data_IF_981408733135
#
_entry.id   IF_981408733135
#
_cell.length_a   1.000
_cell.length_b   1.000
_cell.length_c   1.000
_cell.angle_alpha   90.00
_cell.angle_beta   90.00
_cell.angle_gamma   90.00
#
_symmetry.space_group_name_H-M   'P 1'
#
loop_
_entity.id
_entity.type
_entity.pdbx_description
1 polymer ?
#
# COMPACT_ATOMS: atom_id res chain seq x y z
N UNK A 1 -3.72 4.04 4.70
CA UNK A 1 -3.38 3.08 3.63
C UNK A 1 -3.46 3.61 2.20
N UNK A 2 -2.44 4.67 2.03
CA UNK A 2 -2.41 4.86 0.48
C UNK A 2 -2.35 3.67 -0.19
N UNK A 3 -3.22 3.05 -0.74
CA UNK A 3 -3.04 1.91 -1.97
C UNK A 3 -2.99 3.26 -2.83
N UNK A 4 -1.96 2.72 -3.83
CA UNK A 4 -1.71 3.89 -5.18
C UNK A 4 -2.57 3.26 -6.12
N UNK A 5 -3.30 3.63 -6.72
CA UNK A 5 -4.33 3.27 -7.91
C UNK A 5 -3.44 3.40 -9.07
N UNK A 6 -2.90 2.17 -9.88
CA UNK A 6 -2.04 2.45 -10.97
C UNK A 6 -3.50 2.84 -12.54
N UNK A 7 -3.88 3.41 -12.42
CA UNK A 7 -4.30 3.60 -13.68
C UNK A 7 -3.61 3.81 -15.13
N UNK A 8 -3.86 2.72 -16.06
CA UNK A 8 -2.92 2.61 -17.22
C UNK A 8 -4.15 3.19 -18.57
N UNK A 9 -4.19 4.21 -19.17
CA UNK A 9 -4.75 4.52 -20.30
C UNK A 9 -4.03 4.52 -21.86
N UNK A 10 -4.30 4.01 -22.57
CA UNK A 10 -3.66 3.82 -24.12
C UNK A 10 -4.56 4.12 -24.98
N UNK A 11 -4.36 5.25 -25.81
CA UNK A 11 -5.08 5.98 -26.89
C UNK A 11 -4.05 5.09 -27.96
N UNK A 12 -4.77 5.04 -29.32
CA UNK A 12 -4.19 4.40 -30.11
C UNK A 12 -5.32 4.71 -31.07
N UNK A 13 -5.04 5.23 -32.34
CA UNK A 13 -5.46 5.93 -33.10
C UNK A 13 -6.10 4.70 -34.84
N UNK A 14 -4.20 4.05 -34.70
CA UNK A 14 -4.33 2.57 -35.96
C UNK A 14 -3.75 1.38 -34.96
N UNK A 15 -3.54 0.33 -35.87
CA UNK A 15 -3.04 -0.96 -35.21
C UNK A 15 -1.71 -0.86 -34.60
N UNK A 16 -1.04 -0.15 -33.65
CA UNK A 16 0.07 -0.28 -33.30
C UNK A 16 0.03 -1.56 -31.91
N UNK A 17 1.54 -2.36 -32.29
CA UNK A 17 1.56 -3.04 -30.92
C UNK A 17 2.52 -2.59 -29.96
N UNK A 18 1.67 -2.99 -28.71
CA UNK A 18 2.30 -2.22 -27.43
C UNK A 18 2.42 -2.77 -26.18
N UNK A 19 3.82 -3.32 -26.22
CA UNK A 19 4.59 -3.84 -24.78
C UNK A 19 4.60 -3.21 -23.57
N UNK A 20 3.58 -3.59 -22.97
CA UNK A 20 3.54 -3.12 -21.13
C UNK A 20 3.85 -4.29 -20.26
N UNK A 21 4.74 -3.92 -19.65
CA UNK A 21 5.16 -5.22 -18.46
C UNK A 21 5.28 -4.20 -17.54
N UNK A 22 4.35 -4.42 -16.51
CA UNK A 22 4.58 -3.92 -15.05
C UNK A 22 4.95 -4.98 -13.78
N UNK A 23 5.11 -4.84 -12.86
CA UNK A 23 5.54 -5.84 -11.92
C UNK A 23 4.89 -4.93 -10.70
N UNK A 24 3.85 -5.74 -9.53
CA UNK A 24 3.15 -5.41 -8.88
C UNK A 24 3.45 -6.17 -7.58
N UNK A 25 4.19 -5.31 -6.47
CA UNK A 25 4.58 -6.39 -5.20
C UNK A 25 4.01 -5.94 -4.30
N UNK A 26 3.36 -7.07 -3.92
CA UNK A 26 1.75 -7.48 -3.25
C UNK A 26 2.82 -7.60 -1.59
N UNK A 27 3.37 -6.31 -0.88
CA UNK A 27 3.74 -6.77 -0.06
C UNK A 27 2.78 -6.84 1.45
N UNK A 28 2.45 -7.96 2.81
CA UNK A 28 1.80 -8.37 3.37
C UNK A 28 2.46 -7.70 4.58
N UNK A 29 1.94 -6.31 5.01
CA UNK A 29 2.38 -5.54 6.59
C UNK A 29 2.10 -6.26 7.47
N UNK A 30 3.02 -5.98 8.53
CA UNK A 30 3.06 -6.38 9.68
C UNK A 30 1.93 -5.15 10.28
N UNK A 31 1.49 -5.45 11.73
CA UNK A 31 0.34 -5.23 12.13
C UNK A 31 0.78 -3.99 12.90
N UNK A 32 2.24 -3.70 12.96
CA UNK A 32 3.04 -2.47 13.54
C UNK A 32 3.33 -1.24 12.38
N UNK A 33 3.54 -1.68 10.76
CA UNK A 33 3.82 -1.33 9.90
C UNK A 33 2.26 -0.77 9.81
N UNK A 34 1.27 -1.65 9.70
CA UNK A 34 0.02 -0.84 8.94
C UNK A 34 -0.25 0.29 10.22
N UNK A 35 -0.06 0.04 11.51
CA UNK A 35 -1.15 1.14 12.31
C UNK A 35 0.33 2.15 12.05
N UNK A 36 1.73 2.05 11.67
CA UNK A 36 2.85 3.26 11.57
C UNK A 36 2.23 3.96 9.94
N UNK A 37 1.79 3.36 9.20
CA UNK A 37 1.13 4.10 7.79
C UNK A 37 -0.15 4.43 8.35
N UNK A 38 -1.14 4.33 9.04
CA UNK A 38 -2.53 4.46 9.59
C UNK A 38 -3.20 3.75 8.70
N UNK A 39 -2.94 2.62 8.59
CA UNK A 39 -3.82 1.52 7.69
C UNK A 39 -4.91 0.37 8.83
N UNK A 40 -4.48 0.83 10.41
CA UNK A 40 -5.51 0.40 10.74
C UNK A 40 -5.41 1.19 12.27
N UNK A 41 -7.08 1.05 12.33
CA UNK A 41 -7.74 1.81 13.52
C UNK A 41 -6.99 1.21 14.53
N UNK A 42 -7.24 2.66 15.95
CA UNK A 42 -6.73 2.41 17.16
C UNK A 42 -7.31 1.12 18.11
N UNK A 43 -8.58 0.81 17.26
CA UNK A 43 -9.16 0.13 18.00
C UNK A 43 -8.96 -1.17 17.17
N UNK A 44 -8.90 -1.31 16.15
CA UNK A 44 -8.30 -2.41 15.24
C UNK A 44 -6.64 -3.19 15.97
N UNK A 45 -6.17 -2.50 16.40
CA UNK A 45 -4.47 -2.53 16.73
C UNK A 45 -4.06 -3.49 17.91
N UNK A 46 -3.82 -4.34 17.46
CA UNK A 46 -3.48 -5.78 18.19
C UNK A 46 -2.52 -5.31 19.57
N UNK A 47 -3.11 -5.59 21.50
CA UNK A 47 -2.08 -5.49 22.31
C UNK A 47 -1.23 -3.86 22.26
N UNK A 48 -0.14 -4.03 22.67
CA UNK A 48 0.66 -2.24 22.20
C UNK A 48 0.95 -2.07 21.46
N UNK A 49 0.96 -2.14 20.22
CA UNK A 49 0.92 -1.85 18.56
C UNK A 49 1.19 -0.11 18.30
N UNK A 50 -0.44 0.18 18.71
CA UNK A 50 -0.55 1.55 19.14
C UNK A 50 0.12 2.26 19.77
N UNK A 51 0.23 1.90 21.06
CA UNK A 51 1.47 2.87 21.91
C UNK A 51 2.57 2.97 21.68
N UNK A 52 3.38 1.93 20.67
CA UNK A 52 4.40 1.46 20.28
C UNK A 52 4.86 2.37 19.24
N UNK A 53 4.07 2.58 17.70
CA UNK A 53 4.10 3.40 17.33
C UNK A 53 3.65 4.74 17.72
N UNK A 54 2.99 5.15 18.48
CA UNK A 54 3.46 6.83 18.55
C UNK A 54 4.36 7.04 19.78
N UNK A 55 4.64 5.79 20.52
CA UNK A 55 6.23 6.00 20.74
C UNK A 55 7.34 6.29 20.52
N UNK A 56 7.17 6.06 18.84
CA UNK A 56 8.67 6.36 18.31
C UNK A 56 9.41 5.16 18.29
N UNK A 57 8.76 3.85 19.15
CA UNK A 57 9.19 2.37 18.84
C UNK A 57 9.20 1.41 17.86
N UNK A 58 10.15 0.98 16.92
CA UNK A 58 9.73 0.23 15.90
C UNK A 58 10.11 -1.03 16.88
#
# INVERSE_FOLDING_TARGET
PALSELSLNIIAAEAVTVYIRYTILKVKLSNLLRCRFGLLSKEEAPGDVWSKVLGGIL
#
